data_IF_544993407060
#
_entry.id   IF_544993407060
#
_cell.length_a   1.000
_cell.length_b   1.000
_cell.length_c   1.000
_cell.angle_alpha   90.00
_cell.angle_beta   90.00
_cell.angle_gamma   90.00
#
_symmetry.space_group_name_H-M   'P 1'
#
loop_
_entity.id
_entity.type
_entity.pdbx_description
1 polymer ?
#
# COMPACT_ATOMS: atom_id res chain seq x y z
N UNK A 1 1.68 10.42 -7.14
CA UNK A 1 3.10 10.08 -6.69
C UNK A 1 3.02 9.02 -5.65
N UNK A 2 1.52 9.11 -4.53
CA UNK A 2 2.36 8.11 -3.72
C UNK A 2 1.82 6.69 -3.65
N UNK A 3 1.14 6.28 -4.99
CA UNK A 3 0.73 5.07 -5.31
C UNK A 3 1.51 4.53 -6.09
N UNK A 4 2.75 5.57 -6.92
CA UNK A 4 3.85 5.05 -7.44
C UNK A 4 4.97 4.37 -6.93
N UNK A 5 5.42 5.24 -5.73
CA UNK A 5 6.03 5.44 -4.67
C UNK A 5 5.69 3.73 -3.67
N UNK A 6 4.48 3.60 -3.46
CA UNK A 6 4.13 2.38 -2.97
C UNK A 6 4.05 0.76 -4.02
N UNK A 7 3.72 1.18 -4.86
CA UNK A 7 4.32 0.53 -6.66
C UNK A 7 5.86 -0.10 -6.78
N UNK A 8 6.47 1.28 -6.55
CA UNK A 8 8.06 1.08 -6.57
C UNK A 8 8.58 0.13 -5.66
N UNK A 9 8.22 0.33 -4.31
CA UNK A 9 8.70 -0.47 -3.01
C UNK A 9 7.96 -1.98 -3.05
N UNK A 10 7.18 -2.56 -3.46
CA UNK A 10 6.39 -3.55 -3.88
C UNK A 10 7.16 -4.36 -5.17
N UNK A 11 7.73 -3.75 -6.49
CA UNK A 11 8.43 -4.32 -7.11
C UNK A 11 9.55 -4.77 -6.63
N UNK A 12 10.53 -3.73 -6.01
CA UNK A 12 11.82 -3.91 -4.96
C UNK A 12 11.47 -5.62 -4.08
N UNK A 13 10.45 -4.97 -3.67
CA UNK A 13 10.19 -6.56 -2.79
C UNK A 13 10.29 -7.78 -3.49
N UNK A 14 9.49 -7.37 -4.87
CA UNK A 14 8.86 -8.87 -6.25
C UNK A 14 10.20 -9.26 -6.26
N UNK A 15 11.75 -8.33 -6.51
CA UNK A 15 12.77 -8.56 -7.44
C UNK A 15 13.87 -9.19 -6.49
N UNK A 16 13.54 -8.76 -4.92
CA UNK A 16 13.99 -9.57 -3.68
C UNK A 16 13.68 -11.05 -3.22
N UNK A 17 12.57 -11.58 -3.69
CA UNK A 17 11.75 -12.37 -4.03
C UNK A 17 12.74 -13.17 -5.17
N UNK A 18 13.19 -13.14 -5.85
CA UNK A 18 13.26 -13.30 -7.37
C UNK A 18 13.10 -13.46 -8.32
N UNK A 19 12.23 -12.53 -8.41
CA UNK A 19 11.29 -11.98 -9.93
C UNK A 19 11.96 -11.35 -10.54
N UNK A 20 11.84 -11.30 -12.03
CA UNK A 20 12.32 -10.43 -12.88
C UNK A 20 11.50 -8.98 -12.98
N UNK A 21 12.23 -7.86 -12.92
CA UNK A 21 11.25 -6.48 -12.79
C UNK A 21 10.33 -6.38 -13.61
N UNK A 22 9.89 -7.29 -14.62
CA UNK A 22 8.90 -6.83 -15.41
C UNK A 22 7.77 -7.71 -14.44
N UNK A 23 8.36 -9.18 -14.82
CA UNK A 23 7.02 -10.22 -13.92
C UNK A 23 6.75 -9.59 -12.47
N UNK A 24 7.46 -8.92 -12.07
CA UNK A 24 7.39 -8.45 -10.22
C UNK A 24 6.05 -7.00 -10.76
N UNK A 25 6.52 -6.27 -11.47
CA UNK A 25 6.08 -4.94 -11.96
C UNK A 25 4.13 -5.24 -12.77
N UNK A 26 4.23 -6.63 -13.26
CA UNK A 26 2.82 -6.82 -13.51
C UNK A 26 1.74 -7.30 -12.91
N UNK A 27 2.92 -8.22 -12.06
CA UNK A 27 1.96 -8.87 -10.35
C UNK A 27 1.36 -7.98 -9.76
N UNK A 28 2.22 -6.85 -9.49
CA UNK A 28 1.65 -5.64 -8.29
C UNK A 28 0.62 -4.67 -9.00
N UNK A 29 1.00 -4.46 -10.20
CA UNK A 29 -0.32 -4.00 -11.26
C UNK A 29 -1.45 -5.03 -11.52
N UNK A 30 -1.64 -6.20 -11.34
CA UNK A 30 -2.49 -6.68 -11.34
C UNK A 30 -3.41 -7.16 -10.07
N UNK A 31 -2.36 -7.19 -8.94
CA UNK A 31 -3.04 -7.13 -7.94
C UNK A 31 -3.75 -5.71 -7.34
N UNK A 32 -2.95 -4.55 -7.71
CA UNK A 32 -3.38 -3.23 -7.30
C UNK A 32 -5.17 -3.23 -7.73
N UNK A 33 -4.72 -3.70 -9.18
CA UNK A 33 -6.14 -3.51 -10.44
C UNK A 33 -7.26 -4.17 -9.71
N UNK A 34 -6.77 -5.03 -8.69
CA UNK A 34 -8.04 -6.33 -8.28
C UNK A 34 -8.22 -5.92 -6.85
N UNK A 35 -7.39 -5.19 -6.07
CA UNK A 35 -7.76 -4.68 -5.07
C UNK A 35 -8.63 -3.42 -5.05
N UNK A 36 -8.79 -2.52 -6.05
CA UNK A 36 -9.31 -1.25 -6.90
C UNK A 36 -10.67 -1.95 -7.07
N UNK A 37 -10.53 -2.83 -7.62
CA UNK A 37 -12.12 -3.12 -7.91
C UNK A 37 -13.19 -4.17 -7.05
N UNK A 38 -12.26 -5.10 -5.53
CA UNK A 38 -12.64 -4.84 -4.44
C UNK A 38 -13.38 -3.98 -3.61
N UNK A 39 -12.58 -2.94 -3.64
CA UNK A 39 -12.84 -1.46 -2.54
C UNK A 39 -14.09 -1.06 -3.08
N UNK A 40 -13.86 -0.76 -4.56
CA UNK A 40 -15.62 -0.43 -5.58
C UNK A 40 -16.72 -1.41 -5.21
N UNK A 41 -16.67 -2.35 -5.20
CA UNK A 41 -17.62 -3.25 -5.39
C UNK A 41 -18.17 -4.10 -4.17
N UNK A 42 -17.24 -4.02 -3.34
CA UNK A 42 -17.68 -4.86 -2.01
C UNK A 42 -18.39 -3.62 -1.15
N UNK A 43 -19.43 -3.92 -0.43
CA UNK A 43 -20.34 -3.38 0.61
C UNK A 43 -19.72 -3.43 2.13
N UNK A 44 -18.43 -3.39 2.25
CA UNK A 44 -17.63 -3.70 3.50
C UNK A 44 -16.53 -2.56 3.80
N UNK A 45 -16.39 -2.48 4.55
CA UNK A 45 -15.25 -1.43 5.21
C UNK A 45 -13.87 -2.33 4.93
N UNK A 46 -12.83 -1.07 4.78
CA UNK A 46 -11.77 -1.64 4.68
C UNK A 46 -11.19 -2.48 5.50
N UNK A 47 -11.33 -2.12 6.95
CA UNK A 47 -10.96 -3.19 7.71
C UNK A 47 -11.60 -4.61 7.84
N UNK A 48 -12.86 -4.17 7.10
CA UNK A 48 -13.25 -6.00 6.96
C UNK A 48 -12.57 -6.79 5.71
N UNK A 49 -12.07 -6.01 4.83
CA UNK A 49 -11.54 -6.57 3.98
C UNK A 49 -9.91 -6.74 4.04
N UNK A 50 -9.51 -6.24 4.66
CA UNK A 50 -8.13 -6.71 5.33
C UNK A 50 -8.34 -7.90 6.15
N UNK A 51 -9.06 -7.80 6.98
CA UNK A 51 -9.64 -8.77 7.77
C UNK A 51 -9.72 -10.41 6.95
N UNK A 52 -10.58 -10.69 6.15
CA UNK A 52 -10.82 -10.85 4.95
C UNK A 52 -9.93 -12.13 4.55
N UNK A 53 -8.51 -11.15 4.39
CA UNK A 53 -7.49 -11.85 4.15
C UNK A 53 -6.07 -12.06 5.18
N UNK A 54 -6.23 -11.44 6.17
CA UNK A 54 -5.31 -11.69 7.07
C UNK A 54 -5.77 -12.64 8.23
N UNK A 55 -5.47 -13.95 7.44
CA UNK A 55 -5.25 -15.02 8.47
C UNK A 55 -4.50 -15.19 9.65
N UNK A 56 -5.24 -15.89 10.90
CA UNK A 56 -4.14 -15.84 11.65
C UNK A 56 -2.97 -17.15 11.65
N UNK A 57 -1.76 -16.31 11.81
CA UNK A 57 -0.89 -16.99 11.20
C UNK A 57 -0.11 -16.94 10.01
N UNK A 58 -0.86 -16.40 9.05
CA UNK A 58 -0.96 -16.51 7.58
C UNK A 58 0.40 -15.52 6.95
N UNK A 59 0.49 -15.12 5.85
CA UNK A 59 1.62 -14.73 5.15
C UNK A 59 1.08 -13.06 5.53
N UNK A 60 -0.47 -12.35 5.00
CA UNK A 60 -0.60 -11.64 5.08
C UNK A 60 -0.42 -10.95 6.85
N UNK A 61 -0.62 -11.62 7.46
CA UNK A 61 -0.63 -11.12 8.79
C UNK A 61 0.79 -10.93 9.38
N UNK A 62 1.91 -11.82 8.96
CA UNK A 62 3.02 -11.46 8.62
C UNK A 62 3.55 -10.46 8.35
N UNK A 63 2.93 -10.12 7.36
CA UNK A 63 3.38 -8.43 6.50
C UNK A 63 2.76 -7.55 7.40
N UNK A 64 1.81 -7.10 7.92
CA UNK A 64 1.00 -5.97 8.66
C UNK A 64 1.65 -5.78 9.72
N UNK A 65 2.16 -7.60 10.22
CA UNK A 65 3.29 -6.67 11.80
C UNK A 65 4.58 -6.66 11.48
N UNK A 66 5.34 -6.35 10.50
CA UNK A 66 6.32 -5.36 9.92
C UNK A 66 6.09 -4.39 9.51
N UNK A 67 4.54 -3.50 9.10
CA UNK A 67 3.91 -2.60 8.46
C UNK A 67 3.77 -2.12 10.10
N UNK A 68 3.48 -2.74 10.59
CA UNK A 68 2.43 -1.90 11.82
C UNK A 68 4.23 -1.22 12.76
N UNK A 69 4.74 -2.63 12.98
CA UNK A 69 6.52 -2.01 13.44
C UNK A 69 7.01 -1.28 12.86
N UNK A 70 7.06 -0.90 11.57
CA UNK A 70 7.71 0.26 10.86
C UNK A 70 6.89 1.34 11.33
N UNK A 71 5.55 1.36 11.85
CA UNK A 71 4.96 2.72 11.58
C UNK A 71 4.17 3.24 10.45
N UNK A 72 3.83 2.00 9.68
CA UNK A 72 3.97 2.32 7.80
C UNK A 72 2.89 3.52 7.71
N UNK A 73 1.18 3.28 8.69
CA UNK A 73 0.29 4.10 8.40
C UNK A 73 0.12 5.29 9.02
N UNK A 74 1.42 5.64 10.05
CA UNK A 74 1.47 6.56 10.69
C UNK A 74 2.33 7.72 9.89
N UNK A 75 3.76 6.64 9.30
CA UNK A 75 4.42 7.80 8.11
C UNK A 75 4.17 8.36 6.89
N UNK A 76 2.35 7.17 6.12
CA UNK A 76 1.86 7.79 5.36
C UNK A 76 0.53 9.02 5.42
N UNK A 77 0.85 9.15 6.77
CA UNK A 77 -0.40 9.79 7.18
C UNK A 77 0.43 11.49 7.24
N UNK A 78 1.52 11.44 7.96
CA UNK A 78 2.85 12.84 8.46
C UNK A 78 3.04 13.04 7.05
N UNK A 79 2.90 11.82 5.37
CA UNK A 79 3.47 12.42 4.44
C UNK A 79 2.78 12.94 4.26
N UNK A 80 1.72 12.80 3.67
CA UNK A 80 0.02 13.51 3.25
C UNK A 80 0.05 14.58 3.82
N UNK A 81 0.18 14.85 5.04
CA UNK A 81 -0.30 16.09 5.92
C UNK A 81 0.91 17.31 5.55
N UNK A 82 1.74 16.39 5.59
CA UNK A 82 3.02 17.72 4.91
C UNK A 82 2.71 18.25 3.67
N UNK A 83 2.32 17.27 2.86
CA UNK A 83 1.91 17.78 1.44
C UNK A 83 1.00 18.86 1.61
N UNK A 84 -0.14 19.42 2.36
CA UNK A 84 -1.14 20.07 2.57
C UNK A 84 -0.85 20.95 3.31
N UNK A 85 0.11 21.21 4.01
CA UNK A 85 0.78 22.06 5.05
C UNK A 85 1.63 22.86 3.70
N UNK A 86 2.40 22.09 2.77
CA UNK A 86 2.88 22.86 1.67
C UNK A 86 2.44 23.59 0.85
N UNK A 87 1.41 23.02 0.40
CA UNK A 87 0.05 23.42 -0.42
C UNK A 87 -0.64 24.58 0.44
N UNK A 88 -0.45 25.14 1.69
CA UNK A 88 -1.65 26.10 1.88
C UNK A 88 -0.22 26.99 1.75
N UNK A 89 1.02 26.80 2.36
CA UNK A 89 2.05 27.57 2.14
C UNK A 89 2.34 28.24 0.44
N UNK A 90 2.40 27.57 -0.35
CA UNK A 90 2.39 27.96 -1.46
C UNK A 90 1.08 28.69 -2.14
N UNK A 91 -0.25 28.24 -1.41
CA UNK A 91 -0.91 29.20 -1.93
C UNK A 91 -1.18 30.49 -1.32
N UNK A 92 -0.31 31.29 0.01
CA UNK A 92 -0.10 31.99 0.31
C UNK A 92 0.91 33.43 -0.49
N UNK A 93 1.98 32.67 -1.00
CA UNK A 93 2.86 33.00 -1.49
C UNK A 93 2.60 33.75 -3.12
#
# INVERSE_FOLDING_TARGET
AYFYYLVKAMVEAGKKMGFEESLATLLVKQTMLGSFHLINNADKSLDDLIKAVASKGGTTEAALREFEAGDLSKTLQTGILAAERRAKELSKG
#
